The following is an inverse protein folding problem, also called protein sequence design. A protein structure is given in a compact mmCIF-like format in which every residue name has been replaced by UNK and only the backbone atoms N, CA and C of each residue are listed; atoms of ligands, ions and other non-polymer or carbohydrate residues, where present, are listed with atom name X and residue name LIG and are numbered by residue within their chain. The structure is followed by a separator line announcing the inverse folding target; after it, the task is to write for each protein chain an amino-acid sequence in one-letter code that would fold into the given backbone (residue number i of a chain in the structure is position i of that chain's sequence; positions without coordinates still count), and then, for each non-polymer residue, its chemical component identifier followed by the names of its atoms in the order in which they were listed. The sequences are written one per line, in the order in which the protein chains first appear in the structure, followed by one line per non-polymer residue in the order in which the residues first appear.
data_IF_204382596052
#
_entry.id   IF_204382596052
#
_cell.length_a   1.000
_cell.length_b   1.000
_cell.length_c   1.000
_cell.angle_alpha   90.00
_cell.angle_beta   90.00
_cell.angle_gamma   90.00
#
_symmetry.space_group_name_H-M   'P 1'
#
loop_
_entity.id
_entity.type
_entity.pdbx_description
1 polymer ?
#
# COMPACT_ATOMS: atom_id res chain seq x y z
N UNK A 1 -38.06 -15.43 -35.60
CA UNK A 1 -37.87 -15.73 -35.08
C UNK A 1 -37.67 -15.34 -34.48
N UNK A 2 -37.36 -15.50 -34.73
CA UNK A 2 -37.24 -15.08 -33.90
C UNK A 2 -36.58 -14.63 -32.79
N UNK A 3 -36.58 -14.41 -32.75
CA UNK A 3 -35.89 -14.33 -32.01
C UNK A 3 -36.01 -13.94 -31.62
N UNK A 4 -35.92 -14.00 -31.06
CA UNK A 4 -35.30 -13.79 -30.54
C UNK A 4 -34.73 -13.40 -29.46
N UNK A 5 -34.98 -14.06 -29.71
CA UNK A 5 -34.74 -13.38 -29.20
C UNK A 5 -33.91 -13.60 -28.27
N UNK A 6 -34.07 -13.46 -28.58
CA UNK A 6 -33.25 -13.13 -27.94
C UNK A 6 -32.86 -12.59 -27.60
N UNK A 7 -32.95 -12.50 -27.37
CA UNK A 7 -31.91 -11.78 -26.66
C UNK A 7 -31.77 -11.53 -25.39
N UNK A 8 -31.95 -12.44 -25.82
CA UNK A 8 -31.74 -11.69 -24.71
C UNK A 8 -31.72 -11.47 -24.02
N UNK A 9 -31.41 -11.86 -24.42
CA UNK A 9 -30.70 -11.67 -23.51
C UNK A 9 -30.68 -11.43 -23.18
N UNK A 10 -30.72 -11.46 -23.57
CA UNK A 10 -30.49 -11.00 -22.93
C UNK A 10 -29.78 -10.37 -22.29
N UNK A 11 -29.71 -10.61 -22.37
CA UNK A 11 -29.58 -10.33 -22.03
C UNK A 11 -28.52 -9.85 -21.18
N UNK A 12 -29.33 -10.36 -20.82
CA UNK A 12 -28.63 -10.20 -19.98
C UNK A 12 -28.58 -9.58 -19.73
N UNK A 13 -28.57 -9.92 -19.58
CA UNK A 13 -28.13 -9.89 -18.59
C UNK A 13 -27.57 -9.98 -18.21
N UNK A 14 -27.98 -9.67 -17.93
CA UNK A 14 -27.21 -9.35 -16.88
C UNK A 14 -26.45 -8.95 -16.52
N UNK A 15 -26.54 -9.42 -16.14
CA UNK A 15 -25.61 -9.27 -14.91
C UNK A 15 -25.02 -8.91 -14.72
N UNK A 16 -25.00 -8.94 -14.54
CA UNK A 16 -24.69 -8.28 -14.05
C UNK A 16 -24.68 -8.04 -12.95
N UNK A 17 -24.51 -8.05 -12.51
CA UNK A 17 -24.40 -7.88 -11.67
C UNK A 17 -23.27 -8.02 -10.71
N UNK A 18 -22.80 -8.51 -10.72
CA UNK A 18 -21.58 -8.83 -10.16
C UNK A 18 -21.14 -7.76 -9.33
N UNK A 19 -20.81 -7.43 -9.82
CA UNK A 19 -20.14 -6.96 -9.37
C UNK A 19 -20.11 -5.71 -7.80
N UNK A 20 -20.71 -5.83 -6.87
CA UNK A 20 -21.37 -5.54 -6.14
C UNK A 20 -19.88 -6.03 -5.59
N UNK A 21 -19.45 -7.21 -5.89
CA UNK A 21 -18.84 -8.01 -4.69
C UNK A 21 -17.84 -8.49 -5.44
N UNK A 22 -17.07 -7.36 -5.82
CA UNK A 22 -15.74 -6.48 -5.64
C UNK A 22 -15.42 -6.03 -5.19
N UNK A 23 -14.47 -6.41 -4.12
CA UNK A 23 -13.90 -5.96 -2.63
C UNK A 23 -12.87 -4.73 -3.30
N UNK A 24 -11.89 -4.94 -3.81
CA UNK A 24 -10.70 -4.25 -4.67
C UNK A 24 -10.55 -4.24 -6.36
N UNK A 25 -10.64 -3.32 -6.70
CA UNK A 25 -10.30 -2.63 -8.00
C UNK A 25 -9.14 -2.56 -7.83
N UNK A 26 -8.44 -2.68 -9.08
CA UNK A 26 -7.28 -2.10 -9.27
C UNK A 26 -7.30 -0.43 -9.40
N UNK A 27 -6.00 -0.18 -8.99
CA UNK A 27 -5.13 1.04 -9.00
C UNK A 27 -4.72 1.68 -10.72
N UNK A 28 -5.37 2.46 -11.02
CA UNK A 28 -4.61 2.86 -12.46
C UNK A 28 -3.23 3.01 -12.30
N UNK A 29 -2.46 2.80 -13.30
CA UNK A 29 -0.62 2.69 -12.64
C UNK A 29 -0.72 4.76 -12.59
N UNK A 30 -1.25 5.50 -13.64
CA UNK A 30 -1.26 7.05 -12.92
C UNK A 30 -1.28 7.52 -11.98
N UNK A 31 -2.53 7.16 -11.24
CA UNK A 31 -2.87 7.03 -9.89
C UNK A 31 -2.11 6.83 -8.74
N UNK A 32 -0.80 6.00 -9.03
CA UNK A 32 0.10 5.94 -7.88
C UNK A 32 1.37 6.41 -7.99
N UNK A 33 1.36 7.57 -9.04
CA UNK A 33 2.84 8.05 -9.44
C UNK A 33 2.58 9.46 -8.46
N UNK A 34 1.69 10.03 -7.59
CA UNK A 34 1.89 10.51 -6.28
C UNK A 34 2.35 9.81 -5.11
N UNK A 35 1.66 8.71 -4.97
CA UNK A 35 2.22 7.65 -3.63
C UNK A 35 3.45 7.43 -4.01
N UNK A 36 4.18 7.34 -5.39
CA UNK A 36 5.73 6.66 -4.91
C UNK A 36 6.76 8.25 -5.39
N UNK A 37 6.29 9.79 -5.50
CA UNK A 37 6.98 10.93 -5.27
C UNK A 37 6.55 11.25 -4.03
N UNK A 38 5.68 10.63 -3.26
CA UNK A 38 5.57 11.43 -1.55
C UNK A 38 6.79 10.19 -1.27
N UNK A 39 6.53 9.21 -1.37
CA UNK A 39 7.46 8.43 -0.70
C UNK A 39 9.05 8.34 -0.97
N UNK A 40 9.20 8.63 -2.23
CA UNK A 40 10.68 8.95 -2.88
C UNK A 40 11.17 10.05 -1.95
N UNK A 41 10.11 11.71 -2.53
CA UNK A 41 10.57 12.38 -1.47
C UNK A 41 11.07 12.53 0.02
N UNK A 42 9.99 11.81 0.77
CA UNK A 42 10.79 11.53 2.06
C UNK A 42 11.68 10.94 2.00
N UNK A 43 11.73 9.69 1.47
CA UNK A 43 13.15 9.16 1.84
C UNK A 43 14.61 10.41 1.49
N UNK A 44 14.83 10.87 0.09
CA UNK A 44 15.69 11.85 0.07
C UNK A 44 15.94 12.66 1.39
N UNK A 45 14.70 13.18 1.59
CA UNK A 45 14.57 13.94 3.27
C UNK A 45 15.24 13.22 4.42
N UNK A 46 15.07 12.27 4.56
CA UNK A 46 15.63 11.36 5.42
C UNK A 46 17.13 10.78 5.47
N UNK A 47 17.06 10.48 4.20
CA UNK A 47 18.76 10.64 3.51
C UNK A 47 19.43 11.91 4.14
N UNK A 48 19.29 13.45 3.71
CA UNK A 48 19.72 13.84 3.59
C UNK A 48 19.99 14.49 5.28
N UNK A 49 18.93 14.29 6.35
CA UNK A 49 19.31 14.18 7.56
C UNK A 49 19.35 12.94 8.24
N UNK A 50 20.45 12.08 7.67
CA UNK A 50 21.36 11.15 8.08
C UNK A 50 20.45 10.33 8.63
N UNK A 51 19.30 10.22 7.96
CA UNK A 51 18.41 8.75 8.63
C UNK A 51 18.38 7.60 7.03
N UNK A 52 19.64 7.18 7.09
CA UNK A 52 19.60 6.20 6.02
C UNK A 52 18.49 5.51 6.47
N UNK A 53 18.98 4.65 7.09
CA UNK A 53 17.53 3.39 7.50
C UNK A 53 16.38 3.48 6.96
N UNK A 54 15.45 5.21 7.57
CA UNK A 54 14.33 5.09 6.97
C UNK A 54 14.53 4.91 5.83
N UNK A 55 15.13 6.11 5.34
CA UNK A 55 15.03 6.48 3.64
C UNK A 55 14.98 4.90 3.26
N UNK A 56 16.02 3.67 3.89
CA UNK A 56 15.54 2.67 2.57
C UNK A 56 14.36 1.87 2.98
N UNK A 57 14.17 1.78 4.37
CA UNK A 57 12.84 1.52 4.55
C UNK A 57 12.03 2.16 3.17
N UNK A 58 11.50 3.48 3.42
CA UNK A 58 10.11 3.90 2.47
C UNK A 58 10.56 3.99 1.21
N UNK A 59 11.95 3.41 0.86
CA UNK A 59 12.25 2.84 -0.72
C UNK A 59 11.66 1.16 -0.72
N UNK A 60 11.96 0.89 0.76
CA UNK A 60 11.13 -0.21 0.04
C UNK A 60 9.75 -0.44 0.08
N UNK A 61 9.32 0.46 0.91
CA UNK A 61 8.18 0.37 1.28
C UNK A 61 7.41 0.81 -0.29
N UNK A 62 7.81 1.17 -0.67
CA UNK A 62 7.17 1.48 -2.29
C UNK A 62 6.94 0.80 -2.93
N UNK A 63 8.18 0.17 -2.97
CA UNK A 63 8.24 -0.66 -4.07
C UNK A 63 7.32 -2.21 -3.91
N UNK A 64 7.11 -2.08 -2.77
CA UNK A 64 6.19 -3.27 -1.91
C UNK A 64 4.78 -3.21 -1.72
N UNK A 65 4.45 -1.87 -1.93
CA UNK A 65 3.37 -1.19 -1.62
C UNK A 65 1.89 -2.31 -1.96
N UNK A 66 2.03 -2.74 -2.57
CA UNK A 66 1.15 -3.44 -3.27
C UNK A 66 0.53 -4.62 -2.99
N UNK A 67 1.76 -5.13 -1.56
CA UNK A 67 1.07 -6.50 -0.66
C UNK A 67 0.11 -5.80 0.20
N UNK A 68 0.19 -4.41 0.44
CA UNK A 68 -0.84 -3.68 0.97
C UNK A 68 -2.14 -2.95 0.41
N UNK A 69 -2.63 -3.58 -0.24
CA UNK A 69 -4.03 -2.87 -1.37
C UNK A 69 -4.59 -1.64 -0.21
N UNK A 70 -5.18 -2.43 0.96
CA UNK A 70 -6.06 -1.19 1.21
C UNK A 70 -5.23 0.26 2.29
N UNK A 71 -4.03 -0.11 2.64
CA UNK A 71 -2.84 1.08 2.80
C UNK A 71 -3.02 1.85 1.60
N UNK A 72 -2.58 1.09 0.29
CA UNK A 72 -2.08 1.77 -0.40
C UNK A 72 -3.26 2.63 -1.37
N UNK A 73 -4.36 2.03 -1.53
CA UNK A 73 -5.84 2.50 -1.84
C UNK A 73 -5.97 3.71 -1.43
N UNK A 74 -5.84 4.09 0.35
CA UNK A 74 -6.15 5.25 0.86
C UNK A 74 -5.19 6.01 0.86
N UNK A 75 -3.76 5.99 0.85
CA UNK A 75 -2.66 7.09 0.17
C UNK A 75 -2.92 7.10 -1.49
N UNK A 76 -3.68 6.32 -1.97
CA UNK A 76 -3.28 6.98 -3.61
C UNK A 76 -4.78 7.96 -3.54
N UNK A 77 -5.55 7.45 -2.89
CA UNK A 77 -7.05 8.31 -2.62
C UNK A 77 -7.62 9.50 -1.64
N UNK A 78 -5.97 9.92 -1.07
CA UNK A 78 -5.96 10.63 0.01
C UNK A 78 -6.44 12.28 -0.68
N UNK A 79 -7.69 12.80 0.30
CA UNK A 79 -7.99 13.87 -0.67
C UNK A 79 -7.49 15.13 -0.37
N UNK A 80 -6.00 14.80 0.59
CA UNK A 80 -5.15 16.21 1.04
C UNK A 80 -4.26 16.35 -0.16
N UNK A 81 -3.31 17.21 0.48
CA UNK A 81 -1.51 17.56 0.40
C UNK A 81 -1.11 16.20 0.90
N UNK A 82 -0.77 15.05 0.67
CA UNK A 82 -0.01 13.92 1.22
C UNK A 82 1.20 14.31 2.04
N UNK A 83 1.93 15.45 1.83
CA UNK A 83 3.16 15.99 2.18
C UNK A 83 2.72 16.86 3.86
N UNK A 84 1.61 17.44 3.60
CA UNK A 84 1.26 18.05 4.68
C UNK A 84 0.63 16.88 5.56
N UNK A 85 -0.20 16.17 5.60
CA UNK A 85 -0.72 15.15 6.00
C UNK A 85 0.47 14.21 6.47
N UNK A 86 1.77 14.38 6.03
CA UNK A 86 2.97 13.10 6.44
C UNK A 86 2.46 11.85 6.65
N UNK A 87 2.02 11.03 5.38
CA UNK A 87 1.75 9.93 5.07
C UNK A 87 2.85 9.31 5.00
N UNK A 88 4.22 9.58 4.71
CA UNK A 88 5.26 8.80 4.11
C UNK A 88 5.98 8.23 5.81
N UNK A 89 5.48 9.56 6.36
CA UNK A 89 6.11 9.61 8.04
C UNK A 89 4.92 8.51 9.44
N UNK A 90 3.94 8.40 8.85
CA UNK A 90 2.82 8.03 9.27
C UNK A 90 2.95 6.46 8.91
N UNK A 91 3.54 5.98 7.56
CA UNK A 91 3.49 5.18 6.98
C UNK A 91 4.75 4.23 7.52
N UNK A 92 5.75 5.10 7.81
CA UNK A 92 6.87 4.55 8.90
C UNK A 92 6.54 4.60 10.10
N UNK A 93 5.94 5.54 10.67
CA UNK A 93 5.86 5.22 12.35
C UNK A 93 4.60 3.72 12.15
N UNK A 94 3.89 3.48 11.08
CA UNK A 94 3.45 2.28 11.39
C UNK A 94 4.33 1.08 11.65
N UNK A 95 4.79 0.80 10.33
CA UNK A 95 6.15 0.16 10.16
C UNK A 95 6.86 -0.41 11.39
N UNK A 96 7.35 0.39 12.27
CA UNK A 96 8.44 0.91 13.29
C UNK A 96 7.35 0.18 14.52
N UNK A 97 5.88 0.63 14.46
CA UNK A 97 5.47 -0.53 15.38
C UNK A 97 4.82 -1.65 15.50
N UNK A 98 5.08 -2.07 14.15
CA UNK A 98 5.04 -3.65 13.57
C UNK A 98 6.33 -4.37 14.22
N UNK A 99 7.07 -3.83 13.85
CA UNK A 99 8.53 -3.85 14.33
C UNK A 99 8.63 -4.41 15.63
N UNK A 100 8.30 -3.41 16.38
CA UNK A 100 8.47 -3.49 17.90
C UNK A 100 7.01 -4.58 18.63
N UNK A 101 5.92 -4.81 17.59
CA UNK A 101 5.30 -5.88 18.46
C UNK A 101 5.79 -7.23 18.34
N UNK A 102 6.53 -7.25 17.38
CA UNK A 102 7.51 -8.43 16.60
C UNK A 102 6.62 -9.83 16.47
N UNK A 103 5.51 -9.14 15.54
CA UNK A 103 4.49 -10.04 14.76
C UNK A 103 5.12 -10.23 13.10
N UNK A 104 6.43 -10.11 12.95
CA UNK A 104 6.98 -10.00 11.85
C UNK A 104 7.87 -10.44 12.41
N UNK A 105 8.64 -11.29 12.44
CA UNK A 105 10.16 -11.47 12.58
C UNK A 105 10.85 -10.85 12.16
N UNK A 106 10.77 -10.83 10.51
CA UNK A 106 11.68 -10.13 8.95
C UNK A 106 12.07 -9.30 9.67
N UNK A 107 10.79 -8.16 10.24
CA UNK A 107 10.54 -6.82 10.43
C UNK A 107 11.93 -6.19 11.41
N UNK A 108 11.06 -7.36 12.51
CA UNK A 108 12.09 -7.15 13.55
C UNK A 108 13.52 -7.17 13.58
N UNK A 109 13.46 -8.11 12.52
CA UNK A 109 15.08 -8.84 12.87
C UNK A 109 15.90 -7.40 11.63
N UNK A 110 15.13 -6.62 10.74
CA UNK A 110 15.61 -5.77 10.01
C UNK A 110 16.46 -4.45 10.75
N UNK A 111 15.06 -4.09 11.78
CA UNK A 111 15.29 -2.57 12.71
C UNK A 111 16.19 -3.45 13.76
N UNK A 112 16.63 -4.46 13.93
CA UNK A 112 18.04 -4.88 15.11
C UNK A 112 19.19 -4.31 14.01
N UNK A 113 19.10 -4.47 12.73
CA UNK A 113 20.43 -4.69 12.06
C UNK A 113 20.94 -5.99 11.85
N UNK A 114 20.00 -7.23 11.94
CA UNK A 114 20.19 -8.49 11.92
C UNK A 114 19.54 -9.50 10.79
N UNK A 115 19.14 -8.31 9.44
CA UNK A 115 18.62 -8.95 8.28
C UNK A 115 18.49 -7.77 7.72
N UNK A 116 19.37 -7.76 6.64
CA UNK A 116 19.62 -6.70 5.54
C UNK A 116 18.43 -7.06 3.79
N UNK A 117 17.55 -7.88 4.16
CA UNK A 117 16.87 -8.05 2.77
C UNK A 117 15.51 -6.89 3.33
N UNK A 118 15.74 -5.73 3.15
CA UNK A 118 14.85 -4.96 2.89
C UNK A 118 12.94 -5.12 2.23
N UNK A 119 13.30 -5.65 0.96
CA UNK A 119 12.44 -5.74 0.04
C UNK A 119 11.57 -7.04 0.56
N UNK A 120 12.25 -7.96 1.06
CA UNK A 120 11.12 -9.35 1.57
C UNK A 120 11.14 -8.76 2.51
N UNK A 121 11.55 -8.29 3.80
CA UNK A 121 11.10 -7.57 5.24
C UNK A 121 9.69 -6.71 4.93
N UNK A 122 9.98 -5.77 4.21
CA UNK A 122 9.03 -5.28 4.27
C UNK A 122 7.03 -5.75 3.01
N UNK A 123 7.98 -6.67 2.05
CA UNK A 123 6.67 -7.24 1.32
C UNK A 123 5.90 -7.78 2.71
N UNK A 124 6.37 -8.96 3.32
CA UNK A 124 6.05 -10.01 4.37
C UNK A 124 4.71 -9.11 5.51
N UNK A 125 6.10 -7.62 6.21
CA UNK A 125 5.37 -6.98 7.00
C UNK A 125 4.00 -6.38 6.26
N UNK A 126 3.86 -5.68 4.93
CA UNK A 126 2.88 -4.98 4.45
C UNK A 126 1.69 -5.80 4.05
N UNK A 127 2.40 -7.23 3.69
CA UNK A 127 0.70 -8.10 3.46
C UNK A 127 0.32 -8.65 5.11
N UNK A 128 1.11 -8.71 6.06
CA UNK A 128 0.90 -9.32 6.84
C UNK A 128 -0.35 -8.20 8.45
N UNK A 129 0.53 -6.99 7.87
CA UNK A 129 -0.16 -5.73 8.87
C UNK A 129 -0.92 -4.94 8.46
N UNK A 130 -1.53 -4.99 7.29
CA UNK A 130 -2.29 -4.22 6.20
C UNK A 130 -3.33 -3.31 7.11
N UNK A 131 -4.29 -4.48 7.61
CA UNK A 131 -5.22 -3.54 8.79
C UNK A 131 -4.57 -2.56 10.00
N UNK A 132 -3.51 -3.30 10.34
CA UNK A 132 -2.93 -2.26 11.66
C UNK A 132 -2.26 -0.94 10.53
N UNK A 133 -1.61 -0.92 9.58
CA UNK A 133 -1.05 0.35 9.09
C UNK A 133 -2.02 0.95 9.28
N UNK A 134 -3.32 0.69 8.24
CA UNK A 134 -4.14 1.37 8.10
C UNK A 134 -4.68 2.19 8.92
N UNK A 135 -5.17 2.11 10.27
CA UNK A 135 -5.43 2.83 11.60
C UNK A 135 -3.96 4.08 11.80
N UNK A 136 -2.99 3.35 11.04
CA UNK A 136 -1.74 4.89 11.33
C UNK A 136 -2.15 5.84 10.60
N UNK A 137 -2.91 5.52 9.57
CA UNK A 137 -2.97 6.57 8.48
C UNK A 137 -4.03 7.32 8.78
N UNK A 138 -5.20 7.12 9.56
CA UNK A 138 -5.89 7.74 9.95
C UNK A 138 -5.99 8.80 11.24
#
# INVERSE_FOLDING_TARGET
MSALISKENIAGTTHPPRAKASPITPIAPFALAPVHAELSRQAAVCRNLGSDFVARVLEAAERQLSHAPMTEAVIATWPGDRAAAALAMRLNGALHAVARRGTVPELSALYRGEHADFDRALAIALAHSDAFILQWLR
#
